data_IF_555623624517
#
_entry.id   IF_555623624517
#
_cell.length_a   1.000
_cell.length_b   1.000
_cell.length_c   1.000
_cell.angle_alpha   90.00
_cell.angle_beta   90.00
_cell.angle_gamma   90.00
#
_symmetry.space_group_name_H-M   'P 1'
#
loop_
_entity.id
_entity.type
_entity.pdbx_description
1 polymer ?
#
# COMPACT_ATOMS: atom_id res chain seq x y z
N UNK A 1 -61.39 -24.89 8.55
CA UNK A 1 -62.80 -25.46 7.66
C UNK A 1 -62.93 -25.55 6.51
N UNK A 2 -63.78 -26.51 5.52
CA UNK A 2 -63.47 -26.76 4.52
C UNK A 2 -64.05 -25.53 3.47
N UNK A 3 -63.46 -24.76 2.87
CA UNK A 3 -63.26 -24.00 1.57
C UNK A 3 -63.75 -24.89 0.38
N UNK A 4 -64.71 -24.38 -0.12
CA UNK A 4 -64.90 -25.29 -1.28
C UNK A 4 -64.90 -24.05 -2.57
N UNK A 5 -63.47 -24.52 -2.96
CA UNK A 5 -63.21 -23.73 -4.31
C UNK A 5 -64.56 -24.41 -5.59
N UNK A 6 -64.81 -23.25 -5.74
CA UNK A 6 -65.93 -23.04 -6.94
C UNK A 6 -65.16 -22.72 -8.24
N UNK A 7 -64.53 -23.42 -9.33
CA UNK A 7 -64.42 -23.87 -10.70
C UNK A 7 -65.74 -24.02 -11.26
N UNK A 8 -66.18 -22.66 -11.49
CA UNK A 8 -67.34 -22.39 -12.47
C UNK A 8 -67.23 -22.21 -14.28
N UNK A 9 -66.45 -23.43 -14.76
CA UNK A 9 -66.07 -22.94 -16.01
C UNK A 9 -67.49 -22.60 -17.30
N UNK A 10 -67.66 -21.36 -17.39
CA UNK A 10 -68.38 -20.91 -18.04
C UNK A 10 -68.31 -21.02 -19.70
N UNK A 11 -68.01 -21.87 -20.41
CA UNK A 11 -68.46 -22.02 -22.25
C UNK A 11 -69.12 -21.66 -22.46
N UNK A 12 -69.57 -20.63 -23.14
CA UNK A 12 -70.40 -19.57 -23.87
C UNK A 12 -69.97 -19.41 -25.22
N UNK A 13 -70.89 -19.84 -25.77
CA UNK A 13 -70.33 -20.49 -27.47
C UNK A 13 -70.45 -18.89 -28.18
N UNK A 14 -70.79 -17.77 -27.89
CA UNK A 14 -70.96 -16.44 -28.09
C UNK A 14 -70.20 -15.58 -27.15
N UNK A 15 -68.84 -15.51 -27.43
CA UNK A 15 -67.97 -13.90 -26.67
C UNK A 15 -68.46 -12.95 -26.04
N UNK A 16 -67.45 -13.60 -24.69
CA UNK A 16 -67.69 -12.40 -23.52
C UNK A 16 -66.59 -13.68 -22.59
N UNK A 17 -65.60 -14.06 -22.45
CA UNK A 17 -64.70 -13.89 -21.13
C UNK A 17 -65.25 -12.25 -20.37
N UNK A 18 -66.18 -13.30 -18.88
CA UNK A 18 -65.87 -12.59 -17.52
C UNK A 18 -65.00 -12.85 -16.94
N UNK A 19 -63.99 -12.11 -16.30
CA UNK A 19 -63.47 -11.58 -15.20
C UNK A 19 -64.39 -11.94 -14.31
N UNK A 20 -64.01 -12.17 -13.36
CA UNK A 20 -64.61 -12.00 -12.05
C UNK A 20 -63.53 -12.37 -10.87
N UNK A 21 -62.91 -11.26 -10.50
CA UNK A 21 -63.43 -10.18 -9.13
C UNK A 21 -62.66 -11.35 -8.28
N UNK A 22 -61.71 -10.25 -7.58
CA UNK A 22 -60.90 -10.44 -6.14
C UNK A 22 -61.50 -11.59 -5.37
N UNK A 23 -60.74 -12.22 -4.92
CA UNK A 23 -61.29 -13.46 -4.18
C UNK A 23 -60.32 -14.22 -3.68
N UNK A 24 -59.97 -14.19 -2.37
CA UNK A 24 -59.05 -14.97 -1.89
C UNK A 24 -59.15 -16.98 -2.06
N UNK A 25 -58.24 -17.32 -2.75
CA UNK A 25 -58.02 -18.86 -2.58
C UNK A 25 -57.04 -19.41 -2.05
N UNK A 26 -57.41 -20.58 -1.56
CA UNK A 26 -56.74 -21.87 -0.94
C UNK A 26 -56.79 -23.22 -0.94
N UNK A 27 -55.68 -23.68 -0.74
CA UNK A 27 -55.65 -25.06 -1.04
C UNK A 27 -54.12 -25.74 -1.38
N UNK A 28 -53.81 -27.06 -1.50
CA UNK A 28 -52.45 -27.34 -1.74
C UNK A 28 -51.68 -26.82 -2.70
N UNK A 29 -52.07 -26.21 -3.67
CA UNK A 29 -51.80 -26.00 -5.07
C UNK A 29 -52.59 -24.85 -5.55
N UNK A 30 -52.63 -23.45 -5.41
CA UNK A 30 -53.20 -22.12 -5.69
C UNK A 30 -52.94 -21.76 -7.28
N UNK A 31 -53.48 -21.22 -8.02
CA UNK A 31 -52.94 -20.94 -9.70
C UNK A 31 -54.14 -19.69 -9.46
N UNK A 32 -54.11 -18.58 -8.92
CA UNK A 32 -54.58 -17.01 -9.69
C UNK A 32 -53.37 -16.12 -11.32
N UNK A 33 -54.31 -15.85 -11.63
CA UNK A 33 -53.76 -14.62 -12.61
C UNK A 33 -54.97 -13.46 -13.14
N UNK A 34 -55.97 -13.02 -12.23
CA UNK A 34 -56.23 -12.24 -11.34
C UNK A 34 -56.05 -11.06 -11.14
N UNK A 35 -56.02 -9.90 -12.12
CA UNK A 35 -55.23 -8.52 -11.35
C UNK A 35 -56.20 -8.39 -10.22
N UNK A 36 -55.92 -7.52 -9.07
CA UNK A 36 -56.54 -7.16 -7.84
C UNK A 36 -55.78 -6.93 -6.72
N UNK A 37 -56.63 -6.66 -5.13
CA UNK A 37 -56.41 -6.99 -4.21
C UNK A 37 -56.93 -8.88 -3.88
N UNK A 38 -55.95 -9.61 -3.58
CA UNK A 38 -56.17 -10.93 -3.47
C UNK A 38 -55.26 -11.13 -2.38
N UNK A 39 -55.78 -12.63 -1.83
CA UNK A 39 -55.05 -13.20 -1.00
C UNK A 39 -54.51 -14.88 -1.32
N UNK A 40 -54.10 -15.04 -1.25
CA UNK A 40 -54.15 -16.79 -1.55
C UNK A 40 -52.79 -17.53 -0.45
N UNK A 41 -53.88 -18.41 -0.57
CA UNK A 41 -52.99 -19.55 0.39
C UNK A 41 -52.94 -21.27 0.43
N UNK A 42 -51.53 -21.90 0.20
CA UNK A 42 -51.90 -23.55 -0.25
C UNK A 42 -50.19 -24.09 0.52
N UNK A 43 -49.73 -24.92 -0.23
CA UNK A 43 -48.28 -25.55 -0.19
C UNK A 43 -48.02 -25.12 -1.35
N UNK A 44 -48.57 -25.09 -2.22
CA UNK A 44 -47.82 -24.29 -3.79
C UNK A 44 -48.88 -22.95 -4.04
N UNK A 45 -48.19 -21.93 -4.22
CA UNK A 45 -49.15 -20.86 -4.57
C UNK A 45 -48.08 -20.30 -5.87
N UNK A 46 -49.23 -19.98 -7.42
CA UNK A 46 -48.50 -18.97 -8.41
C UNK A 46 -49.77 -18.29 -8.92
N UNK A 47 -49.39 -17.01 -8.99
CA UNK A 47 -49.68 -15.99 -9.06
C UNK A 47 -49.06 -15.07 -10.44
N UNK A 48 -49.91 -14.86 -11.50
CA UNK A 48 -49.21 -13.87 -12.08
C UNK A 48 -50.62 -12.77 -12.59
N UNK A 49 -50.89 -12.12 -11.25
CA UNK A 49 -52.39 -10.90 -11.47
C UNK A 49 -51.05 -10.27 -11.35
N UNK A 50 -51.22 -8.89 -11.59
CA UNK A 50 -50.65 -7.26 -11.44
C UNK A 50 -51.77 -7.31 -10.58
N UNK A 51 -51.20 -6.18 -9.08
CA UNK A 51 -52.49 -6.00 -7.98
C UNK A 51 -51.49 -5.47 -6.68
N UNK A 52 -52.05 -5.85 -5.90
CA UNK A 52 -51.81 -5.31 -4.07
C UNK A 52 -52.04 -7.01 -3.61
N UNK A 53 -51.32 -7.92 -3.74
CA UNK A 53 -51.09 -8.97 -3.06
C UNK A 53 -50.80 -9.73 -2.36
N UNK A 54 -50.93 -10.76 -1.78
CA UNK A 54 -50.69 -10.89 -0.15
C UNK A 54 -50.66 -12.65 -0.20
N UNK A 55 -49.44 -13.12 -0.97
CA UNK A 55 -49.39 -15.03 -0.69
C UNK A 55 -48.86 -15.84 0.17
N UNK A 56 -49.24 -16.60 0.58
CA UNK A 56 -48.35 -17.63 1.33
C UNK A 56 -48.56 -19.32 1.38
N UNK A 57 -47.62 -19.45 1.57
CA UNK A 57 -47.23 -21.39 1.02
C UNK A 57 -46.11 -22.01 1.41
N UNK A 58 -45.95 -23.15 1.60
CA UNK A 58 -44.42 -23.57 1.36
C UNK A 58 -43.33 -23.33 -0.30
N UNK A 59 -44.43 -23.19 -0.88
CA UNK A 59 -43.01 -22.08 -2.05
C UNK A 59 -44.10 -21.42 -2.86
N UNK A 60 -44.04 -20.15 -3.12
CA UNK A 60 -44.65 -19.23 -3.57
C UNK A 60 -43.99 -18.63 -4.70
N UNK A 61 -44.44 -18.12 -6.09
CA UNK A 61 -44.21 -18.16 -7.29
C UNK A 61 -45.23 -16.93 -7.85
N UNK A 62 -44.64 -15.79 -8.12
CA UNK A 62 -45.76 -14.74 -7.85
C UNK A 62 -44.72 -14.13 -9.49
N UNK A 63 -44.63 -13.52 -10.75
CA UNK A 63 -44.08 -12.77 -11.49
C UNK A 63 -45.22 -11.67 -12.43
N UNK A 64 -45.55 -10.97 -11.95
CA UNK A 64 -46.69 -9.68 -12.48
C UNK A 64 -46.49 -8.49 -11.99
N UNK A 65 -45.82 -8.42 -10.80
CA UNK A 65 -45.68 -6.83 -10.32
C UNK A 65 -46.51 -5.93 -9.87
N UNK A 66 -46.17 -5.19 -8.95
CA UNK A 66 -47.28 -4.46 -8.15
C UNK A 66 -47.21 -4.10 -6.69
N UNK A 67 -48.10 -4.43 -5.64
CA UNK A 67 -47.43 -4.09 -4.37
C UNK A 67 -47.70 -5.10 -3.64
N UNK A 68 -46.35 -6.13 -3.51
CA UNK A 68 -46.94 -7.84 -3.43
C UNK A 68 -46.39 -7.75 -1.71
N UNK A 69 -46.88 -8.88 -0.90
CA UNK A 69 -46.43 -9.26 0.08
C UNK A 69 -46.60 -10.57 0.65
N UNK A 70 -45.06 -11.43 0.04
CA UNK A 70 -45.19 -12.99 0.02
C UNK A 70 -44.95 -13.50 1.07
N UNK A 71 -44.85 -14.58 1.41
CA UNK A 71 -44.36 -15.76 2.60
C UNK A 71 -44.71 -17.05 2.30
N UNK A 72 -43.23 -17.67 2.77
CA UNK A 72 -43.16 -19.02 2.68
C UNK A 72 -41.78 -19.91 2.68
N UNK A 73 -41.69 -21.24 2.49
CA UNK A 73 -40.11 -21.55 2.95
C UNK A 73 -39.35 -21.31 1.62
N UNK A 74 -40.08 -21.52 0.31
CA UNK A 74 -39.60 -20.49 -0.77
C UNK A 74 -40.25 -19.53 -1.37
N UNK A 75 -39.73 -18.55 -1.57
CA UNK A 75 -40.27 -17.35 -2.30
C UNK A 75 -39.83 -17.09 -3.77
N UNK A 76 -40.37 -16.93 -4.92
CA UNK A 76 -40.02 -16.04 -5.86
C UNK A 76 -40.75 -15.57 -6.94
N UNK A 77 -40.44 -14.44 -6.70
CA UNK A 77 -40.48 -13.05 -7.57
C UNK A 77 -40.14 -12.33 -8.71
N UNK A 78 -40.67 -12.78 -10.07
CA UNK A 78 -39.86 -11.99 -10.97
C UNK A 78 -40.70 -10.23 -11.54
N UNK A 79 -41.14 -9.82 -10.88
CA UNK A 79 -42.25 -8.95 -10.63
C UNK A 79 -41.51 -7.36 -10.57
N UNK A 80 -41.76 -6.31 -9.89
CA UNK A 80 -41.43 -5.20 -10.14
C UNK A 80 -42.31 -4.84 -9.47
N UNK A 81 -41.57 -3.69 -8.54
CA UNK A 81 -43.02 -2.85 -7.70
C UNK A 81 -42.68 -2.32 -6.47
N UNK A 82 -43.52 -2.41 -4.94
CA UNK A 82 -43.05 -2.62 -4.12
C UNK A 82 -43.41 -4.03 -3.73
N UNK A 83 -42.13 -4.90 -3.19
CA UNK A 83 -42.19 -6.22 -2.50
C UNK A 83 -41.97 -6.58 -1.60
N UNK A 84 -42.36 -7.68 -0.36
CA UNK A 84 -41.76 -7.31 1.17
C UNK A 84 -42.34 -8.88 1.34
N UNK A 85 -41.21 -9.33 0.87
CA UNK A 85 -40.87 -11.28 1.06
C UNK A 85 -40.34 -12.11 2.05
N UNK A 86 -41.22 -12.79 2.22
CA UNK A 86 -40.31 -13.50 3.63
C UNK A 86 -40.00 -15.36 3.50
N UNK A 87 -38.96 -15.82 3.96
CA UNK A 87 -38.87 -16.99 3.90
C UNK A 87 -37.59 -17.56 4.39
N UNK A 88 -37.34 -18.84 4.03
CA UNK A 88 -35.90 -19.95 4.16
C UNK A 88 -35.08 -19.21 3.11
N UNK A 89 -35.99 -19.09 2.03
CA UNK A 89 -34.97 -18.71 0.72
C UNK A 89 -36.00 -17.85 0.08
N UNK A 90 -35.90 -16.48 -0.64
CA UNK A 90 -36.00 -15.62 -1.50
C UNK A 90 -35.19 -15.48 -2.86
N UNK A 91 -36.00 -15.25 -3.96
CA UNK A 91 -35.41 -14.90 -4.93
C UNK A 91 -36.38 -13.64 -5.51
N UNK A 92 -35.86 -12.64 -5.44
CA UNK A 92 -36.60 -11.47 -6.04
C UNK A 92 -35.82 -11.52 -7.54
N UNK A 93 -36.28 -10.66 -8.74
CA UNK A 93 -35.48 -10.22 -10.23
C UNK A 93 -36.25 -9.49 -10.48
N UNK A 94 -37.46 -8.56 -9.68
CA UNK A 94 -38.05 -7.15 -10.22
C UNK A 94 -37.35 -6.47 -10.09
N UNK A 95 -37.55 -5.41 -9.80
CA UNK A 95 -37.02 -4.45 -9.80
C UNK A 95 -37.97 -2.70 -9.34
N UNK A 96 -37.65 -2.31 -8.45
CA UNK A 96 -38.22 -1.71 -7.58
C UNK A 96 -38.01 -1.02 -6.71
N UNK A 97 -38.86 -1.71 -5.39
CA UNK A 97 -38.51 -1.14 -3.98
C UNK A 97 -38.94 -2.38 -2.88
N UNK A 98 -37.60 -3.08 -2.90
CA UNK A 98 -38.04 -4.21 -2.24
C UNK A 98 -37.07 -4.75 -0.62
N UNK A 99 -38.49 -5.13 -0.06
CA UNK A 99 -37.75 -5.69 1.68
C UNK A 99 -38.29 -6.52 1.74
N UNK A 100 -36.94 -7.64 1.31
CA UNK A 100 -37.21 -9.08 1.72
C UNK A 100 -36.23 -9.62 2.83
N UNK A 101 -36.75 -10.65 3.07
CA UNK A 101 -36.25 -11.38 4.52
C UNK A 101 -35.88 -12.81 4.49
N UNK A 102 -34.96 -13.51 4.71
CA UNK A 102 -34.56 -15.11 4.79
C UNK A 102 -33.59 -15.37 5.37
N UNK A 103 -33.30 -16.68 5.73
CA UNK A 103 -32.00 -17.59 5.87
C UNK A 103 -31.07 -16.86 4.21
N UNK A 104 -31.31 -16.94 2.78
CA UNK A 104 -31.18 -16.61 1.77
C UNK A 104 -32.02 -16.23 1.10
N UNK A 105 -31.20 -14.69 0.65
CA UNK A 105 -32.17 -13.70 -0.41
C UNK A 105 -31.12 -13.77 -1.76
N UNK A 106 -31.94 -13.19 -2.38
CA UNK A 106 -31.45 -13.09 -3.60
C UNK A 106 -32.34 -12.16 -4.50
N UNK A 107 -31.78 -10.82 -4.33
CA UNK A 107 -32.32 -10.18 -5.75
C UNK A 107 -31.71 -9.60 -6.75
N UNK A 108 -32.18 -8.86 -7.72
CA UNK A 108 -32.12 -8.72 -9.16
C UNK A 108 -31.36 -7.33 -8.89
N UNK A 109 -31.78 -6.07 -7.81
CA UNK A 109 -31.68 -4.84 -7.44
C UNK A 109 -33.14 -4.30 -8.36
N UNK A 110 -33.21 -3.35 -7.61
CA UNK A 110 -33.96 -2.00 -7.76
C UNK A 110 -33.57 -0.51 -7.19
N UNK A 111 -34.47 0.11 -6.42
CA UNK A 111 -34.11 1.48 -6.50
C UNK A 111 -34.60 1.75 -4.95
N UNK A 112 -33.32 1.83 -3.82
CA UNK A 112 -33.92 1.34 -2.32
C UNK A 112 -34.63 0.09 -2.02
N UNK A 113 -33.80 -1.13 -2.13
CA UNK A 113 -34.31 -2.32 -1.59
C UNK A 113 -33.40 -2.73 -0.19
N UNK A 114 -34.14 -2.87 0.73
CA UNK A 114 -33.67 -3.39 1.67
C UNK A 114 -33.48 -4.66 2.63
N UNK A 115 -32.96 -5.52 2.27
CA UNK A 115 -33.06 -7.31 2.39
C UNK A 115 -32.67 -7.39 3.59
N UNK A 116 -32.76 -8.60 4.24
CA UNK A 116 -32.14 -9.40 4.96
C UNK A 116 -32.13 -10.41 5.58
N UNK A 117 -30.76 -11.30 6.18
CA UNK A 117 -30.72 -12.52 5.96
C UNK A 117 -29.76 -13.35 6.48
N UNK A 118 -29.25 -14.36 6.96
CA UNK A 118 -27.81 -15.17 6.82
C UNK A 118 -27.18 -15.22 5.46
N UNK A 119 -27.56 -15.11 4.57
CA UNK A 119 -27.07 -14.65 3.26
C UNK A 119 -27.92 -13.74 2.21
N UNK A 120 -27.31 -12.53 2.32
CA UNK A 120 -27.81 -11.66 0.93
C UNK A 120 -26.83 -11.37 -0.31
N UNK A 121 -27.45 -11.35 -1.29
CA UNK A 121 -27.06 -11.54 -2.45
C UNK A 121 -28.06 -9.47 -3.53
N UNK A 122 -27.27 -8.91 -3.32
CA UNK A 122 -28.20 -7.50 -4.18
C UNK A 122 -27.11 -6.57 -4.83
N UNK A 123 -28.16 -6.04 -5.84
CA UNK A 123 -27.43 -4.36 -6.11
C UNK A 123 -27.82 -3.27 -5.42
N UNK A 124 -28.41 -3.76 -3.98
CA UNK A 124 -28.90 -2.61 -3.42
C UNK A 124 -28.41 -2.68 -1.58
N UNK A 125 -28.77 -1.78 -0.38
CA UNK A 125 -28.62 -1.55 0.47
C UNK A 125 -28.87 -2.31 1.63
N UNK A 126 -28.06 -3.58 1.92
CA UNK A 126 -28.99 -4.97 2.71
C UNK A 126 -28.04 -5.15 4.54
N UNK A 127 -28.66 -6.20 4.89
CA UNK A 127 -28.38 -6.49 5.82
C UNK A 127 -28.02 -8.12 6.50
N UNK A 128 -27.08 -8.47 6.90
CA UNK A 128 -27.13 -9.88 6.88
C UNK A 128 -25.69 -10.38 7.55
N UNK A 129 -25.74 -11.52 7.90
CA UNK A 129 -24.71 -12.41 8.25
C UNK A 129 -23.73 -12.42 7.36
N UNK A 130 -23.59 -12.23 5.87
CA UNK A 130 -23.26 -12.15 4.98
C UNK A 130 -23.42 -11.24 3.74
N UNK A 131 -23.84 -10.56 3.27
CA UNK A 131 -24.19 -9.49 2.36
C UNK A 131 -22.85 -9.57 1.12
N UNK A 132 -23.80 -9.13 -0.06
CA UNK A 132 -22.97 -9.20 -1.00
C UNK A 132 -24.01 -8.47 -2.39
N UNK A 133 -23.42 -7.01 -1.82
CA UNK A 133 -23.69 -6.17 -2.95
C UNK A 133 -22.71 -6.07 -4.26
N UNK A 134 -23.31 -5.62 -5.80
CA UNK A 134 -23.10 -5.82 -6.53
C UNK A 134 -23.38 -4.80 -7.79
N UNK A 135 -24.36 -3.68 -6.84
CA UNK A 135 -25.45 -2.65 -7.65
C UNK A 135 -24.03 -1.57 -8.01
N UNK A 136 -24.60 -0.29 -7.86
CA UNK A 136 -23.32 0.52 -8.59
C UNK A 136 -24.51 2.40 -8.09
N UNK A 137 -25.53 2.51 -7.01
CA UNK A 137 -25.71 3.36 -6.63
C UNK A 137 -25.34 3.68 -5.60
N UNK A 138 -25.78 4.81 -4.80
CA UNK A 138 -25.35 5.21 -3.67
C UNK A 138 -26.16 3.96 -2.17
N UNK A 139 -25.42 3.16 -1.68
CA UNK A 139 -26.18 2.02 -1.27
C UNK A 139 -25.50 1.70 0.29
N UNK A 140 -25.73 0.73 1.17
CA UNK A 140 -25.13 1.02 2.03
C UNK A 140 -25.26 -1.00 3.12
N UNK A 141 -24.33 -1.25 3.40
CA UNK A 141 -24.36 -3.18 3.72
C UNK A 141 -24.17 -3.02 5.45
N UNK A 142 -25.08 -4.01 6.15
CA UNK A 142 -24.40 -4.59 7.55
C UNK A 142 -24.67 -5.79 7.77
N UNK A 143 -23.31 -6.47 8.23
CA UNK A 143 -23.20 -7.43 8.92
C UNK A 143 -21.96 -8.00 9.26
N UNK A 144 -21.73 -9.46 9.98
CA UNK A 144 -20.71 -9.81 9.91
C UNK A 144 -19.26 -10.16 9.18
N UNK A 145 -19.67 -10.27 7.60
CA UNK A 145 -19.27 -9.77 6.62
C UNK A 145 -20.15 -9.08 5.68
N UNK A 146 -19.37 -7.77 5.14
CA UNK A 146 -20.27 -7.45 4.26
C UNK A 146 -19.28 -7.03 2.31
N UNK A 147 -19.94 -7.14 1.24
CA UNK A 147 -19.40 -7.40 0.48
C UNK A 147 -19.51 -6.67 -0.95
N UNK A 148 -18.83 -5.23 -0.81
CA UNK A 148 -19.27 -4.64 -1.97
C UNK A 148 -18.34 -4.33 -3.10
N UNK A 149 -18.96 -4.55 -4.74
CA UNK A 149 -18.27 -4.51 -5.37
C UNK A 149 -19.17 -3.90 -6.94
N UNK A 150 -19.62 -2.73 -6.10
CA UNK A 150 -20.56 -2.05 -7.39
C UNK A 150 -19.76 -0.85 -7.56
N UNK A 151 -20.17 0.25 -7.66
CA UNK A 151 -19.56 1.85 -7.33
C UNK A 151 -20.54 2.58 -7.88
N UNK A 152 -20.91 3.00 -6.62
CA UNK A 152 -21.54 4.45 -5.85
C UNK A 152 -21.33 5.84 -5.14
N UNK A 153 -21.54 5.83 -3.89
CA UNK A 153 -20.96 6.40 -2.84
C UNK A 153 -21.45 5.35 -1.89
N UNK A 154 -20.91 4.47 -1.48
CA UNK A 154 -21.31 3.12 -0.64
C UNK A 154 -20.87 2.97 1.34
N UNK A 155 -21.96 3.07 2.34
CA UNK A 155 -21.39 3.08 3.68
C UNK A 155 -21.35 1.73 4.24
N UNK A 156 -20.32 0.85 4.16
CA UNK A 156 -21.02 -0.79 4.69
C UNK A 156 -20.14 -0.92 5.85
N UNK A 157 -21.33 -1.43 6.63
CA UNK A 157 -20.72 -2.19 8.14
C UNK A 157 -20.87 -3.53 8.40
N UNK A 158 -19.08 -3.16 9.25
CA UNK A 158 -19.47 -5.27 9.86
C UNK A 158 -18.45 -5.76 10.87
N UNK A 159 -18.26 -6.88 10.86
CA UNK A 159 -17.44 -7.41 11.64
C UNK A 159 -15.95 -7.64 10.37
N UNK A 160 -16.18 -7.88 9.10
CA UNK A 160 -15.05 -7.73 8.16
C UNK A 160 -15.71 -7.29 7.02
N UNK A 161 -15.47 -6.32 6.30
CA UNK A 161 -15.67 -4.98 5.12
C UNK A 161 -14.99 -5.43 3.80
N UNK A 162 -15.65 -5.45 2.70
CA UNK A 162 -15.15 -5.81 1.56
C UNK A 162 -15.22 -4.62 0.61
N UNK A 163 -14.41 -3.80 -0.10
CA UNK A 163 -14.79 -3.02 -1.22
C UNK A 163 -14.06 -3.31 -2.06
N UNK A 164 -14.48 -2.82 -3.42
CA UNK A 164 -13.49 -2.90 -4.36
C UNK A 164 -14.61 -2.06 -5.16
N UNK A 165 -15.10 -1.01 -4.87
CA UNK A 165 -15.76 -0.22 -5.50
C UNK A 165 -14.73 0.54 -6.27
N UNK A 166 -15.37 1.93 -7.29
CA UNK A 166 -14.93 3.21 -8.09
C UNK A 166 -14.88 4.70 -7.37
N UNK A 167 -15.73 4.64 -6.49
CA UNK A 167 -16.21 5.54 -5.85
C UNK A 167 -16.56 5.88 -4.59
N UNK A 168 -15.78 6.85 -3.48
CA UNK A 168 -16.78 7.63 -2.78
C UNK A 168 -16.87 6.72 -1.61
N UNK A 169 -15.95 5.82 -0.78
CA UNK A 169 -16.83 4.42 0.16
C UNK A 169 -16.57 5.01 1.75
N UNK A 170 -17.25 4.44 2.06
CA UNK A 170 -17.39 4.81 3.67
C UNK A 170 -17.35 3.19 4.28
N UNK A 171 -15.88 2.80 4.65
CA UNK A 171 -16.59 1.65 5.14
C UNK A 171 -16.21 1.27 6.96
N UNK A 172 -16.82 1.03 7.70
CA UNK A 172 -16.22 0.69 9.24
C UNK A 172 -16.76 -1.20 9.39
N UNK A 173 -15.62 -1.83 10.05
CA UNK A 173 -15.81 -2.68 10.90
C UNK A 173 -14.05 -3.10 12.03
N UNK A 174 -14.39 -4.44 12.70
CA UNK A 174 -12.99 -5.17 13.38
C UNK A 174 -12.52 -5.38 12.16
N UNK A 175 -12.41 -5.52 10.44
CA UNK A 175 -11.87 -5.56 9.56
C UNK A 175 -12.31 -4.90 8.22
N UNK A 176 -11.58 -3.58 7.82
CA UNK A 176 -12.07 -3.14 6.42
C UNK A 176 -11.19 -3.34 5.17
N UNK A 177 -11.21 -3.24 4.06
CA UNK A 177 -10.17 -3.81 3.01
C UNK A 177 -10.88 -3.46 1.97
N UNK A 178 -10.62 -2.24 1.37
CA UNK A 178 -10.58 -1.18 0.54
C UNK A 178 -9.55 -1.77 -0.64
N UNK A 179 -10.42 -1.48 -2.13
CA UNK A 179 -9.38 -1.40 -3.26
C UNK A 179 -9.93 -0.70 -4.34
N UNK A 180 -10.63 0.19 -4.11
CA UNK A 180 -11.35 0.60 -4.77
C UNK A 180 -9.90 1.95 -5.77
N UNK A 181 -10.73 3.18 -6.12
CA UNK A 181 -10.26 3.92 -6.80
C UNK A 181 -10.26 5.48 -5.99
N UNK A 182 -11.49 6.08 -5.34
CA UNK A 182 -12.15 7.06 -5.21
C UNK A 182 -11.22 7.68 -3.98
N UNK A 183 -12.62 8.74 -3.33
CA UNK A 183 -12.07 9.37 -1.83
C UNK A 183 -12.33 7.94 -0.91
N UNK A 184 -12.00 7.81 0.00
CA UNK A 184 -12.40 6.20 0.62
C UNK A 184 -12.24 7.24 2.16
N UNK A 185 -13.12 6.56 3.24
CA UNK A 185 -13.04 6.71 4.30
C UNK A 185 -13.00 5.89 5.60
N UNK A 186 -11.76 4.83 5.55
CA UNK A 186 -12.30 3.88 6.44
C UNK A 186 -12.31 3.39 7.42
N UNK A 187 -12.91 2.31 8.52
CA UNK A 187 -12.39 2.83 9.99
C UNK A 187 -12.73 0.75 10.59
N UNK A 188 -11.68 0.95 11.28
CA UNK A 188 -11.48 -0.74 12.52
C UNK A 188 -10.43 -1.13 13.34
N UNK A 189 -10.56 -2.48 13.70
CA UNK A 189 -9.37 -2.68 14.78
C UNK A 189 -8.37 -3.07 13.11
N UNK A 190 -8.82 -3.46 12.31
CA UNK A 190 -7.43 -3.30 11.71
C UNK A 190 -7.60 -2.99 9.48
N UNK A 191 -7.71 -1.90 9.10
CA UNK A 191 -7.71 -1.23 7.90
C UNK A 191 -6.53 -1.87 6.71
N UNK A 192 -7.47 -2.33 5.23
CA UNK A 192 -6.38 -2.45 4.32
C UNK A 192 -6.84 -1.82 3.05
N UNK A 193 -6.33 -0.80 3.14
CA UNK A 193 -6.50 0.31 1.82
C UNK A 193 -5.13 -0.57 0.67
N UNK A 194 -5.82 -0.30 -0.24
CA UNK A 194 -4.78 -0.19 -1.62
C UNK A 194 -5.05 0.70 -2.39
N UNK A 195 -5.83 1.36 -3.07
CA UNK A 195 -5.35 2.73 -2.82
C UNK A 195 -6.70 3.82 -3.49
N UNK A 196 -6.80 4.95 -3.73
CA UNK A 196 -7.45 5.67 -4.12
C UNK A 196 -6.93 7.08 -4.26
N UNK A 197 -7.96 8.15 -4.34
CA UNK A 197 -7.16 9.61 -4.62
C UNK A 197 -7.43 10.50 -3.30
N UNK A 198 -7.95 9.95 -2.29
CA UNK A 198 -7.99 10.68 -0.93
C UNK A 198 -8.66 10.00 -0.09
N UNK A 199 -7.56 9.42 0.73
CA UNK A 199 -8.36 8.29 1.24
C UNK A 199 -8.30 8.28 3.04
N UNK A 200 -8.96 8.25 3.89
CA UNK A 200 -9.03 8.57 5.61
C UNK A 200 -8.65 7.12 6.13
N UNK A 201 -7.95 6.51 6.42
CA UNK A 201 -8.04 5.08 7.18
C UNK A 201 -8.02 5.56 8.55
N UNK A 202 -8.64 5.02 9.54
CA UNK A 202 -8.31 5.12 10.93
C UNK A 202 -8.46 3.63 11.49
N UNK A 203 -7.79 2.96 12.42
CA UNK A 203 -7.61 2.03 13.32
C UNK A 203 -6.66 1.62 14.32
N UNK A 204 -6.74 0.37 14.91
CA UNK A 204 -5.74 0.02 15.88
C UNK A 204 -4.24 -0.80 14.72
N UNK A 205 -4.56 -1.16 13.69
CA UNK A 205 -3.45 -1.07 12.44
C UNK A 205 -3.93 -0.53 11.19
N UNK A 206 -3.16 0.76 10.59
CA UNK A 206 -3.59 0.57 8.98
C UNK A 206 -2.66 0.29 8.48
N UNK A 207 -2.77 -0.03 7.05
CA UNK A 207 -2.04 -0.68 6.13
C UNK A 207 -2.30 -0.40 4.62
N UNK A 208 -2.29 0.99 4.16
CA UNK A 208 -2.56 1.59 3.13
C UNK A 208 -1.44 1.47 1.91
N UNK A 209 -1.34 0.85 1.16
CA UNK A 209 -0.34 1.01 -0.27
C UNK A 209 -0.98 1.98 -1.25
N UNK A 210 -1.34 3.10 -1.13
CA UNK A 210 -1.17 4.22 -1.64
C UNK A 210 -2.22 4.98 -2.32
N UNK A 211 -2.26 6.39 -2.12
CA UNK A 211 -3.22 6.56 -3.33
C UNK A 211 -2.65 8.39 -3.76
N UNK A 212 -2.88 9.36 -3.46
CA UNK A 212 -2.24 10.71 -3.50
C UNK A 212 -2.66 11.46 -2.35
N UNK A 213 -3.73 11.36 -1.78
CA UNK A 213 -3.46 12.27 -0.17
C UNK A 213 -3.96 11.77 0.72
N UNK A 214 -3.40 10.92 1.23
CA UNK A 214 -3.55 9.67 2.27
C UNK A 214 -3.86 10.17 3.75
N UNK A 215 -4.41 10.09 4.84
CA UNK A 215 -4.21 10.57 5.82
C UNK A 215 -4.76 9.21 6.95
N UNK A 216 -3.62 8.60 7.33
CA UNK A 216 -3.80 7.44 8.10
C UNK A 216 -3.81 7.53 9.65
N UNK A 217 -4.79 6.95 10.61
CA UNK A 217 -4.39 6.84 11.89
C UNK A 217 -4.57 5.90 12.83
N UNK A 218 -3.45 5.74 13.52
CA UNK A 218 -4.00 4.44 14.28
C UNK A 218 -2.71 4.11 15.07
N UNK A 219 -3.04 2.90 16.19
CA UNK A 219 -1.72 2.63 16.95
C UNK A 219 -0.49 2.13 16.13
N UNK A 220 -0.57 1.26 14.87
CA UNK A 220 -0.15 1.46 14.37
C UNK A 220 -0.24 1.88 12.29
N UNK A 221 0.58 2.59 11.77
CA UNK A 221 0.51 3.25 10.43
C UNK A 221 1.37 2.51 9.26
N UNK A 222 1.36 2.33 8.11
CA UNK A 222 1.77 1.45 7.47
C UNK A 222 1.45 2.16 6.00
N UNK A 223 1.84 3.54 5.44
CA UNK A 223 2.19 3.97 4.07
C UNK A 223 2.68 3.03 3.24
N UNK A 224 2.86 2.61 1.71
CA UNK A 224 3.69 1.97 0.96
C UNK A 224 4.09 3.07 -0.21
N UNK A 225 3.60 3.83 -0.49
CA UNK A 225 3.56 4.64 -1.76
C UNK A 225 2.08 5.94 -1.80
N UNK A 226 2.42 6.65 -1.45
CA UNK A 226 1.64 8.21 -1.67
C UNK A 226 2.36 8.98 -2.43
N UNK A 227 1.67 10.47 -2.40
CA UNK A 227 2.22 11.42 -2.84
C UNK A 227 2.14 12.79 -1.87
N UNK A 228 0.88 12.47 -0.89
CA UNK A 228 0.93 13.77 0.09
C UNK A 228 0.22 12.87 1.18
N UNK A 229 0.68 12.63 2.10
CA UNK A 229 0.62 11.93 3.08
C UNK A 229 0.94 11.96 4.49
N UNK A 230 -0.29 12.03 5.24
CA UNK A 230 -0.41 12.27 6.30
C UNK A 230 -0.73 11.52 7.94
N UNK A 231 0.33 10.76 8.22
CA UNK A 231 -0.02 9.48 8.69
C UNK A 231 0.31 10.03 10.79
N UNK A 232 -0.27 9.00 11.29
CA UNK A 232 -0.18 9.21 12.92
C UNK A 232 -0.75 7.94 13.51
N UNK A 233 0.00 7.94 14.93
CA UNK A 233 -0.02 6.49 15.59
C UNK A 233 1.20 6.66 16.82
N UNK A 234 1.01 5.35 17.44
CA UNK A 234 2.21 4.81 17.92
C UNK A 234 3.49 4.57 17.18
N UNK A 235 3.35 3.76 15.99
CA UNK A 235 4.07 3.61 15.06
C UNK A 235 4.04 4.11 13.85
N UNK A 236 4.49 4.73 12.84
CA UNK A 236 4.04 4.86 11.91
C UNK A 236 5.49 4.42 11.11
N UNK A 237 4.90 4.13 9.30
CA UNK A 237 5.88 3.56 8.99
C UNK A 237 5.75 4.07 7.66
N UNK A 238 6.49 5.05 6.52
CA UNK A 238 6.39 5.47 5.09
C UNK A 238 6.98 5.11 4.60
N UNK A 239 6.70 4.40 3.66
CA UNK A 239 7.77 3.72 1.95
C UNK A 239 7.55 4.43 1.11
N UNK A 240 6.78 5.59 1.10
CA UNK A 240 6.42 6.45 -0.19
C UNK A 240 7.03 7.73 -0.66
N UNK A 241 6.81 8.30 -1.21
CA UNK A 241 7.64 9.59 -1.98
C UNK A 241 6.95 10.85 -2.45
N UNK A 242 6.98 11.63 -1.46
CA UNK A 242 6.21 13.01 -2.09
C UNK A 242 6.28 14.09 -0.91
N UNK A 243 5.01 14.55 -0.51
CA UNK A 243 5.37 15.93 0.60
C UNK A 243 4.65 14.93 1.52
N UNK A 244 5.28 14.44 2.74
CA UNK A 244 4.96 13.35 3.87
C UNK A 244 5.23 14.33 4.98
N UNK A 245 3.68 13.88 6.25
CA UNK A 245 3.38 14.75 7.58
C UNK A 245 3.68 13.49 8.35
N UNK A 246 4.63 12.69 9.05
CA UNK A 246 4.20 11.42 9.88
C UNK A 246 4.67 11.81 11.48
N UNK A 247 3.47 11.40 11.92
CA UNK A 247 3.50 11.59 13.59
C UNK A 247 3.33 10.67 14.15
N UNK A 248 3.73 9.99 15.71
CA UNK A 248 4.06 9.44 16.45
C UNK A 248 4.98 9.14 17.47
N UNK A 249 4.55 7.81 18.14
CA UNK A 249 5.66 7.64 19.58
C UNK A 249 7.20 7.48 18.55
N UNK A 250 6.89 6.92 17.59
CA UNK A 250 8.02 6.32 16.24
C UNK A 250 7.49 6.76 15.26
N UNK A 251 8.43 8.05 13.88
CA UNK A 251 7.93 7.70 12.66
C UNK A 251 9.52 7.00 12.04
N UNK A 252 8.97 6.51 11.27
CA UNK A 252 9.88 5.56 9.87
C UNK A 252 9.52 5.86 8.95
N UNK A 253 10.31 7.02 7.62
CA UNK A 253 10.48 7.15 6.55
C UNK A 253 11.86 6.63 5.85
N UNK A 254 11.14 5.60 4.88
CA UNK A 254 12.44 5.31 3.97
C UNK A 254 12.32 5.27 2.12
N UNK A 255 11.13 6.48 2.24
CA UNK A 255 10.70 7.33 0.82
C UNK A 255 11.71 8.20 -0.14
N UNK A 256 11.39 9.30 -0.07
CA UNK A 256 12.38 10.56 -0.75
C UNK A 256 11.28 11.21 -1.11
N UNK A 257 11.70 12.69 -0.71
CA UNK A 257 10.42 13.69 -0.68
C UNK A 257 10.57 15.22 -0.50
N UNK A 258 9.37 15.63 0.63
CA UNK A 258 9.55 16.88 1.21
C UNK A 258 9.45 16.01 2.38
N UNK A 259 9.90 15.64 3.18
CA UNK A 259 9.14 14.94 4.57
C UNK A 259 9.02 15.58 5.82
N UNK A 260 8.66 15.63 7.11
CA UNK A 260 7.78 16.34 8.24
C UNK A 260 7.97 14.90 9.45
N UNK A 261 8.69 14.39 9.16
CA UNK A 261 8.47 13.54 10.72
C UNK A 261 8.71 14.70 12.12
N UNK A 262 7.51 13.70 12.69
CA UNK A 262 7.81 14.15 14.52
C UNK A 262 7.23 12.99 15.34
N UNK A 263 8.22 12.93 16.43
CA UNK A 263 7.88 11.76 17.20
C UNK A 263 8.72 12.04 18.85
N UNK A 264 8.91 10.55 19.48
CA UNK A 264 9.65 10.23 20.31
C UNK A 264 10.74 9.58 19.83
N UNK A 265 10.60 9.30 18.75
CA UNK A 265 11.85 8.87 18.14
C UNK A 265 11.64 9.06 15.84
N UNK A 266 12.19 9.62 15.48
CA UNK A 266 12.06 9.68 13.80
C UNK A 266 13.90 9.06 13.37
N UNK A 267 13.09 8.50 12.12
CA UNK A 267 13.73 7.75 11.60
C UNK A 267 14.01 7.64 9.76
N UNK A 268 14.80 8.40 9.24
CA UNK A 268 14.83 8.79 7.91
C UNK A 268 15.71 7.98 7.66
N UNK A 269 15.50 7.44 5.85
CA UNK A 269 16.59 6.78 5.35
C UNK A 269 16.51 6.95 3.69
N UNK A 270 14.78 8.07 3.72
CA UNK A 270 15.41 8.24 2.15
C UNK A 270 15.98 9.39 1.59
N UNK A 271 15.29 10.73 1.02
CA UNK A 271 16.53 11.90 0.04
C UNK A 271 15.32 12.20 -0.16
N UNK A 272 15.74 14.09 -0.03
CA UNK A 272 14.58 15.10 -0.30
C UNK A 272 14.72 16.21 0.95
N UNK A 273 13.98 16.95 0.98
CA UNK A 273 14.16 17.60 2.14
C UNK A 273 13.75 17.73 3.47
N UNK A 274 14.05 17.70 3.91
CA UNK A 274 13.54 16.60 5.28
C UNK A 274 13.72 17.37 6.54
N UNK A 275 12.24 17.71 7.49
CA UNK A 275 12.26 18.22 8.99
C UNK A 275 11.90 17.38 10.22
N UNK A 276 12.87 16.99 10.64
CA UNK A 276 12.69 15.60 11.47
C UNK A 276 12.57 16.42 13.32
N UNK A 277 11.80 16.07 13.72
CA UNK A 277 11.99 16.43 15.64
C UNK A 277 11.45 15.53 16.02
N UNK A 278 12.13 15.03 17.44
CA UNK A 278 12.08 14.32 18.37
C UNK A 278 12.97 14.14 19.68
N UNK A 279 12.58 13.27 20.45
CA UNK A 279 13.72 13.07 21.48
C UNK A 279 14.85 12.15 20.85
N UNK A 280 14.82 11.49 19.96
CA UNK A 280 15.68 10.47 19.38
C UNK A 280 15.24 10.49 17.68
N UNK A 281 16.40 11.83 16.55
CA UNK A 281 16.04 11.40 15.38
C UNK A 281 17.25 10.87 14.96
N UNK A 282 17.51 9.81 13.50
CA UNK A 282 17.85 9.32 13.07
C UNK A 282 17.64 9.53 11.20
N UNK A 283 18.65 9.94 10.95
CA UNK A 283 18.88 10.21 9.51
C UNK A 283 20.15 9.39 9.09
N UNK A 284 19.88 8.83 7.86
CA UNK A 284 20.41 8.25 7.01
C UNK A 284 20.35 8.65 5.31
N UNK A 285 19.23 9.41 5.36
CA UNK A 285 19.16 9.57 3.27
C UNK A 285 19.89 10.46 2.74
N UNK A 286 19.28 11.85 2.03
CA UNK A 286 20.91 12.48 1.15
C UNK A 286 19.91 13.54 0.79
N UNK A 287 19.99 14.59 1.37
CA UNK A 287 18.92 15.99 0.93
C UNK A 287 19.54 17.13 1.77
N UNK A 288 18.26 18.04 2.08
CA UNK A 288 18.83 19.20 2.90
C UNK A 288 17.31 18.72 3.94
N UNK A 289 18.54 18.83 5.00
CA UNK A 289 17.84 17.54 6.07
C UNK A 289 17.70 18.78 7.11
N UNK A 290 16.70 18.94 8.35
CA UNK A 290 16.31 20.01 9.53
C UNK A 290 16.32 19.11 10.37
N UNK A 291 17.18 18.60 11.26
CA UNK A 291 16.73 17.50 12.44
C UNK A 291 16.76 18.64 13.92
N UNK A 292 15.65 18.34 14.64
CA UNK A 292 16.03 18.65 16.15
C UNK A 292 15.47 17.62 17.26
N UNK A 293 16.61 17.79 18.19
CA UNK A 293 16.27 16.48 19.32
C UNK A 293 16.68 16.87 20.58
N UNK A 294 16.56 15.54 21.49
CA UNK A 294 17.39 15.45 22.62
C UNK A 294 18.62 14.63 22.07
N UNK A 295 18.86 13.62 21.05
CA UNK A 295 19.78 13.36 20.31
C UNK A 295 19.73 13.16 19.25
N UNK A 296 20.54 14.06 17.94
CA UNK A 296 20.41 13.44 16.77
C UNK A 296 21.26 12.77 15.80
N UNK A 297 21.14 12.06 14.96
CA UNK A 297 22.36 11.05 14.61
C UNK A 297 22.37 10.79 13.09
N UNK A 298 22.59 11.36 12.53
CA UNK A 298 23.18 11.91 10.65
C UNK A 298 23.70 11.08 9.92
N UNK A 299 23.67 10.27 9.53
CA UNK A 299 24.93 9.35 8.64
C UNK A 299 24.68 9.86 7.49
N UNK A 300 23.86 11.00 6.78
CA UNK A 300 23.31 10.64 5.35
C UNK A 300 24.24 11.70 4.43
N UNK A 301 23.64 12.75 3.80
CA UNK A 301 24.82 13.36 3.66
C UNK A 301 23.68 14.96 2.43
N UNK A 302 24.02 15.83 2.76
CA UNK A 302 23.00 16.84 1.92
C UNK A 302 23.84 18.24 2.36
N UNK A 303 22.91 19.30 2.64
CA UNK A 303 23.09 20.13 3.14
C UNK A 303 22.35 20.26 4.64
N UNK A 304 22.95 20.13 5.73
CA UNK A 304 22.17 19.42 7.58
C UNK A 304 22.14 20.56 8.20
N UNK A 305 20.95 21.11 9.15
CA UNK A 305 21.32 22.19 9.95
C UNK A 305 20.59 21.48 11.46
N UNK A 306 20.72 20.60 12.02
CA UNK A 306 21.19 20.27 13.36
C UNK A 306 21.29 21.16 14.54
N UNK A 307 20.10 20.34 15.30
CA UNK A 307 20.05 20.93 16.60
C UNK A 307 19.57 19.85 17.66
N UNK A 308 20.00 20.00 19.08
CA UNK A 308 19.71 19.49 20.19
C UNK A 308 20.51 19.48 20.99
N UNK A 309 20.78 18.12 22.38
CA UNK A 309 21.78 17.97 23.49
C UNK A 309 22.88 17.63 22.87
N UNK A 310 22.56 16.37 21.64
CA UNK A 310 24.22 15.64 21.11
C UNK A 310 23.43 15.60 19.90
N UNK A 311 24.55 15.80 18.93
CA UNK A 311 24.86 15.51 17.42
C UNK A 311 25.18 14.91 17.22
N UNK A 312 25.41 13.29 16.37
CA UNK A 312 26.31 12.95 15.71
C UNK A 312 25.77 12.62 14.54
N UNK A 313 26.93 13.36 13.87
CA UNK A 313 27.62 13.26 12.08
C UNK A 313 28.58 12.33 11.58
N UNK A 314 28.28 11.96 10.75
CA UNK A 314 28.78 11.06 10.20
C UNK A 314 29.16 11.13 8.47
N UNK A 315 28.24 11.89 8.38
CA UNK A 315 27.63 11.97 6.67
C UNK A 315 28.55 13.14 6.41
N UNK A 316 28.59 13.18 4.74
CA UNK A 316 29.27 14.11 4.17
C UNK A 316 28.77 15.27 3.51
N UNK A 317 28.49 16.75 3.58
CA UNK A 317 27.88 17.63 3.11
C UNK A 317 28.40 19.07 3.67
N UNK A 318 27.54 20.40 3.67
CA UNK A 318 27.76 21.45 4.61
C UNK A 318 26.61 21.72 5.69
N UNK A 319 27.13 21.41 6.96
CA UNK A 319 26.52 21.47 8.25
C UNK A 319 26.64 22.19 8.85
N UNK A 320 25.26 23.45 9.73
CA UNK A 320 24.76 24.47 10.29
C UNK A 320 25.10 23.52 11.85
N UNK A 321 25.32 22.69 12.88
CA UNK A 321 25.39 22.48 13.87
C UNK A 321 25.39 23.53 14.68
N UNK A 322 23.97 23.61 15.81
CA UNK A 322 23.90 24.68 16.76
C UNK A 322 23.85 23.85 18.18
N UNK A 323 24.72 23.35 19.21
CA UNK A 323 24.66 22.84 20.45
C UNK A 323 25.55 22.14 21.38
N UNK A 324 25.11 21.56 22.42
CA UNK A 324 26.08 21.59 23.49
C UNK A 324 27.08 20.61 22.92
N UNK A 325 27.11 19.02 22.85
CA UNK A 325 28.09 18.19 22.05
C UNK A 325 27.54 17.85 20.94
N UNK A 326 28.59 17.73 20.22
CA UNK A 326 28.78 17.67 18.68
C UNK A 326 29.94 16.45 18.38
N UNK A 327 29.46 15.09 17.97
CA UNK A 327 30.50 14.20 17.23
C UNK A 327 30.87 14.28 15.98
N UNK A 328 31.53 15.19 15.10
CA UNK A 328 31.84 15.09 13.54
C UNK A 328 32.81 14.24 13.08
N UNK A 329 32.50 12.49 12.80
CA UNK A 329 33.40 11.92 12.23
C UNK A 329 33.86 11.93 11.01
N UNK A 330 33.69 12.89 9.94
CA UNK A 330 34.08 13.03 8.84
C UNK A 330 34.89 14.41 8.56
N UNK A 331 34.68 15.30 6.85
CA UNK A 331 35.86 15.74 6.65
C UNK A 331 35.37 16.93 5.96
N UNK A 332 34.38 17.49 5.53
CA UNK A 332 33.43 18.60 5.10
C UNK A 332 33.88 19.61 5.59
N UNK A 333 33.17 20.28 5.35
CA UNK A 333 33.38 22.42 5.38
C UNK A 333 32.21 22.94 6.08
N UNK A 334 32.45 22.36 7.12
CA UNK A 334 30.86 22.70 8.38
C UNK A 334 31.29 23.74 8.94
N UNK A 335 30.03 24.63 9.81
CA UNK A 335 30.17 25.72 10.59
C UNK A 335 29.63 25.20 12.27
N UNK A 336 29.91 24.28 12.61
CA UNK A 336 29.79 23.68 14.36
C UNK A 336 29.78 25.11 15.59
N UNK A 337 28.53 25.57 16.01
CA UNK A 337 28.52 26.42 16.83
C UNK A 337 28.19 25.45 18.44
N UNK A 338 29.02 24.25 19.17
CA UNK A 338 29.10 23.40 19.99
C UNK A 338 29.69 24.05 21.32
N UNK A 339 29.28 23.58 22.56
CA UNK A 339 29.83 24.01 23.89
C UNK A 339 31.30 22.81 23.68
N UNK A 340 31.27 21.68 23.27
CA UNK A 340 32.38 20.20 23.03
C UNK A 340 31.85 20.18 21.74
N UNK A 341 32.67 20.19 20.85
CA UNK A 341 33.27 19.75 19.56
C UNK A 341 34.04 18.62 19.50
N UNK A 342 34.00 17.47 18.93
CA UNK A 342 34.89 16.23 19.16
C UNK A 342 35.27 15.70 17.66
N UNK A 343 35.78 16.50 16.84
CA UNK A 343 36.37 15.77 15.42
C UNK A 343 36.67 14.16 15.53
N UNK A 344 35.96 13.62 15.09
CA UNK A 344 36.94 12.23 14.68
C UNK A 344 38.55 12.05 13.75
N UNK A 345 39.34 12.99 14.77
CA UNK A 345 40.74 12.35 14.13
C UNK A 345 41.07 11.90 12.83
N UNK A 346 40.51 12.34 11.33
CA UNK A 346 40.93 12.54 10.08
C UNK A 346 42.39 13.34 10.02
N UNK A 347 42.78 13.87 11.87
CA UNK A 347 44.17 14.64 11.50
C UNK A 347 45.15 13.60 11.85
N UNK A 348 44.70 11.94 12.96
CA UNK A 348 45.74 11.12 12.65
C UNK A 348 45.79 10.04 11.38
N UNK A 349 45.22 10.16 10.82
CA UNK A 349 45.03 9.57 9.43
C UNK A 349 45.89 10.41 8.38
N UNK A 350 45.24 11.53 8.09
CA UNK A 350 46.74 12.31 7.36
C UNK A 350 48.13 12.11 7.74
N UNK A 351 47.91 12.14 9.42
CA UNK A 351 49.52 12.15 9.89
C UNK A 351 50.02 10.85 9.84
N UNK A 352 49.34 9.64 9.82
CA UNK A 352 49.83 8.52 9.74
C UNK A 352 50.51 8.46 8.03
N UNK A 353 49.19 8.85 6.87
CA UNK A 353 49.88 8.56 5.70
C UNK A 353 50.93 9.55 5.38
N UNK A 354 51.60 10.88 5.99
CA UNK A 354 52.22 11.96 5.61
C UNK A 354 53.62 10.71 6.16
N UNK A 355 53.31 10.56 7.43
CA UNK A 355 54.78 9.59 8.29
C UNK A 355 54.80 8.24 7.10
N UNK A 356 54.04 7.68 6.56
CA UNK A 356 54.37 6.49 5.86
C UNK A 356 54.86 6.91 4.67
N UNK A 357 54.47 8.00 3.89
CA UNK A 357 54.95 8.83 2.45
C UNK A 357 56.20 9.13 2.47
N UNK A 358 56.61 9.41 4.19
CA UNK A 358 58.14 9.95 4.23
C UNK A 358 59.12 9.28 4.20
N UNK A 359 58.69 8.34 5.16
CA UNK A 359 59.41 6.90 5.53
C UNK A 359 59.98 6.40 3.97
N UNK A 360 58.77 5.65 3.31
CA UNK A 360 58.90 5.66 1.71
C UNK A 360 60.23 6.67 1.17
N UNK A 361 59.78 7.62 1.20
CA UNK A 361 60.68 8.49 0.50
C UNK A 361 61.97 8.59 0.84
N UNK A 362 62.56 8.34 1.96
CA UNK A 362 63.88 8.53 2.48
C UNK A 362 64.11 6.75 2.38
N UNK A 363 63.69 5.54 2.37
CA UNK A 363 64.14 4.64 2.18
C UNK A 363 64.85 4.92 0.25
N UNK A 364 63.90 5.02 -0.08
CA UNK A 364 64.07 5.11 -2.21
C UNK A 364 65.02 5.93 -2.10
N UNK A 365 65.35 7.11 -1.58
CA UNK A 365 66.48 8.06 -1.58
C UNK A 365 67.50 7.22 -1.01
N UNK A 366 67.52 6.49 0.39
CA UNK A 366 68.98 5.54 0.81
C UNK A 366 69.15 4.53 0.21
N UNK A 367 68.43 3.85 -0.98
CA UNK A 367 68.77 2.91 -1.71
C UNK A 367 69.65 3.50 -2.92
N UNK A 368 69.10 4.50 -3.65
CA UNK A 368 69.45 5.16 -4.39
C UNK A 368 71.27 6.06 -3.89
N UNK A 369 71.11 6.56 -3.21
CA UNK A 369 72.41 7.16 -2.47
C UNK A 369 73.72 5.78 -2.77
N UNK A 370 72.83 4.20 -1.75
CA UNK A 370 73.90 3.01 -2.16
C UNK A 370 74.30 2.62 -3.44
N UNK A 371 73.26 2.72 -4.40
CA UNK A 371 73.30 2.53 -5.59
C UNK A 371 74.46 3.17 -6.46
N UNK A 372 74.12 4.69 -6.18
CA UNK A 372 75.30 5.59 -6.71
C UNK A 372 76.52 5.37 -5.94
N UNK A 373 76.98 5.33 -4.91
CA UNK A 373 77.87 5.15 -4.01
C UNK A 373 78.86 3.39 -4.34
N UNK A 374 78.19 2.50 -4.91
CA UNK A 374 78.44 1.41 -5.68
C UNK A 374 79.32 1.79 -6.83
N UNK A 375 77.81 2.30 -7.64
CA UNK A 375 78.30 2.86 -8.96
C UNK A 375 79.58 3.68 -9.47
N UNK A 376 80.13 4.50 -8.14
CA UNK A 376 81.15 5.18 -8.33
C UNK A 376 82.48 4.35 -7.83
N UNK A 377 82.04 3.50 -6.53
CA UNK A 377 82.91 2.57 -6.36
C UNK A 377 83.41 1.84 -7.73
N UNK A 378 83.15 1.21 -8.42
CA UNK A 378 83.14 0.53 -9.51
C UNK A 378 83.86 0.64 -10.67
N UNK A 379 83.33 2.52 -10.86
CA UNK A 379 84.15 3.19 -11.97
C UNK A 379 85.69 3.76 -11.13
N UNK A 380 85.83 4.05 -10.06
CA UNK A 380 86.60 4.02 -9.27
C UNK A 380 87.91 3.02 -9.56
N UNK A 381 87.13 1.72 -8.83
CA UNK A 381 88.33 0.14 -9.14
C UNK A 381 88.46 -0.22 -10.52
N UNK A 382 87.64 0.06 -11.70
CA UNK A 382 87.85 -0.14 -12.82
C UNK A 382 89.23 0.52 -13.30
N UNK A 383 89.06 2.03 -12.75
CA UNK A 383 89.91 3.10 -13.57
C UNK A 383 91.16 2.60 -12.95
N UNK A 384 91.63 1.67 -11.75
CA UNK A 384 92.64 1.79 -11.09
C UNK A 384 93.89 1.01 -11.66
N UNK A 385 93.31 -0.41 -12.75
CA UNK A 385 94.15 -1.00 -13.26
C UNK A 385 94.47 -0.63 -15.03
N UNK A 386 94.84 0.44 -15.09
CA UNK A 386 95.67 0.64 -16.30
C UNK A 386 97.26 0.86 -15.85
N UNK A 387 97.63 -0.66 -15.79
CA UNK A 387 98.88 -1.29 -15.41
C UNK A 387 99.76 -0.53 -17.21
N UNK A 388 100.87 0.04 -17.00
CA UNK A 388 101.33 0.30 -17.86
C UNK A 388 102.65 -1.23 -18.64
N UNK A 389 101.61 -1.72 -19.59
CA UNK A 389 101.99 -2.68 -20.15
C UNK A 389 102.48 -2.06 -21.73
N UNK A 390 103.71 -1.46 -21.49
CA UNK A 390 104.27 -2.17 -22.64
C UNK A 390 104.57 -3.11 -22.93
N UNK A 391 103.55 -3.82 -24.11
CA UNK A 391 104.36 -4.92 -24.85
C UNK A 391 103.27 -4.85 -26.01
N UNK A 392 104.13 -5.25 -27.57
CA UNK A 392 103.79 -5.25 -28.62
C UNK A 392 102.43 -6.72 -28.90
N UNK A 393 101.78 -6.33 -30.30
CA UNK A 393 101.14 -7.19 -31.11
C UNK A 393 99.68 -7.77 -31.03
N UNK A 394 98.72 -7.62 -31.82
CA UNK A 394 98.50 -8.43 -32.62
C UNK A 394 96.86 -8.27 -32.67
N UNK A 395 96.17 -7.65 -33.53
CA UNK A 395 94.80 -8.39 -33.73
C UNK A 395 93.61 -8.68 -32.62
N UNK A 396 92.69 -8.36 -32.86
CA UNK A 396 91.33 -8.93 -34.00
C UNK A 396 90.14 -7.96 -33.39
N UNK A 397 89.49 -7.77 -34.43
CA UNK A 397 88.23 -6.95 -34.48
C UNK A 397 87.43 -8.09 -34.77
N UNK A 398 86.18 -8.46 -33.66
CA UNK A 398 85.30 -9.17 -34.05
C UNK A 398 84.33 -8.64 -33.00
N UNK A 399 82.82 -8.46 -32.77
CA UNK A 399 82.16 -8.33 -33.72
C UNK A 399 81.07 -9.05 -32.71
N UNK A 400 79.57 -8.23 -33.44
CA UNK A 400 78.50 -8.85 -32.61
C UNK A 400 78.07 -8.49 -31.56
N UNK A 401 77.31 -8.33 -30.90
CA UNK A 401 75.50 -8.22 -31.85
C UNK A 401 74.61 -9.05 -30.17
N UNK A 402 73.60 -8.55 -30.38
CA UNK A 402 72.39 -8.59 -29.28
C UNK A 402 71.66 -7.91 -28.55
N UNK A 403 70.89 -7.12 -29.22
CA UNK A 403 69.80 -6.54 -28.86
C UNK A 403 68.74 -7.29 -28.56
N UNK A 404 67.65 -7.77 -27.84
CA UNK A 404 66.28 -8.78 -27.41
C UNK A 404 65.98 -7.70 -26.96
N UNK A 405 64.95 -6.78 -28.08
CA UNK A 405 63.57 -6.86 -27.58
C UNK A 405 62.68 -7.52 -27.32
N UNK A 406 62.20 -7.63 -25.78
CA UNK A 406 60.74 -8.72 -25.72
C UNK A 406 59.91 -7.43 -25.17
N UNK A 407 59.09 -7.33 -26.14
CA UNK A 407 57.35 -6.89 -26.49
C UNK A 407 56.68 -7.92 -26.18
N UNK A 408 56.33 -8.13 -25.19
CA UNK A 408 55.22 -9.18 -24.85
C UNK A 408 53.75 -8.35 -24.73
N UNK A 409 53.07 -9.21 -26.05
CA UNK A 409 51.58 -8.67 -25.93
C UNK A 409 50.75 -9.21 -25.33
N UNK A 410 49.82 -8.20 -24.12
CA UNK A 410 49.06 -8.25 -23.46
C UNK A 410 47.68 -8.62 -24.29
N UNK A 411 46.97 -9.15 -24.67
CA UNK A 411 45.45 -9.73 -25.50
C UNK A 411 44.71 -9.59 -23.63
N UNK A 412 44.23 -8.83 -24.06
CA UNK A 412 42.80 -9.00 -22.91
C UNK A 412 41.57 -9.49 -24.00
N UNK A 413 40.84 -10.81 -23.58
CA UNK A 413 39.53 -11.28 -24.09
C UNK A 413 38.76 -10.76 -23.14
N UNK A 414 37.65 -9.88 -24.28
CA UNK A 414 35.96 -9.39 -23.44
C UNK A 414 35.16 -10.12 -23.90
N UNK A 415 35.21 -11.35 -22.85
CA UNK A 415 33.36 -12.38 -23.24
C UNK A 415 32.82 -12.20 -21.81
N UNK A 416 31.68 -11.78 -21.84
CA UNK A 416 30.60 -12.43 -21.04
C UNK A 416 29.61 -11.38 -20.31
N UNK A 417 28.94 -11.52 -20.42
CA UNK A 417 27.61 -12.57 -20.27
C UNK A 417 26.33 -11.51 -20.03
N UNK A 418 25.00 -11.82 -20.65
CA UNK A 418 23.42 -11.32 -20.44
C UNK A 418 22.81 -12.47 -19.31
N UNK A 419 22.53 -12.14 -18.32
CA UNK A 419 21.27 -12.67 -17.76
C UNK A 419 20.93 -11.39 -16.72
N UNK A 420 19.41 -11.41 -16.77
CA UNK A 420 18.53 -12.60 -17.28
C UNK A 420 17.10 -11.43 -17.11
#
# INVERSE_FOLDING_TARGET
MTAASKIIPVFGEEGGAIFVENGDDSGDNVYDGGGGNEEDSGDNVYDGGGGNEEDSGDNVYDGDGGNEEDSGDNVYDVGGGYEDDSGDNVYDGGGGNEDDSGDNVYDGGGVNDQDSGDNVYDGGGDSGDNVYDGGGDDEGDSGDNAYDGGGGNDEDSGDNVYDGGDVNDEDSGDNAYDGGGGDEDDSGDNVYDCGGVNDEDSGDNVYDRGGVNDEDSGDNAYDGVGVNDEDSGDNVYDGGGGDEDDSGDNAYDGGGGNEDDSGDNAYDGGGGNEEDSGDNVYDGGFGNEKDSGDTVCDDGGGNEDDSGDNVYDGGGGNEDDSEDTVYDGDCGNEEDSGDTVYYGDCVEILSMIVVVVMRTIVEIMSMMVVVVMRTIVEILSNNGDCGNEDDSGDNVCDGGGGNEDDSGDNVYDSGGGTEE
#
